data_IF_358731176191
#
_entry.id   IF_358731176191
#
_cell.length_a   1.000
_cell.length_b   1.000
_cell.length_c   1.000
_cell.angle_alpha   90.00
_cell.angle_beta   90.00
_cell.angle_gamma   90.00
#
_symmetry.space_group_name_H-M   'P 1'
#
loop_
_entity.id
_entity.type
_entity.pdbx_description
1 polymer ?
#
# COMPACT_ATOMS: atom_id res chain seq x y z
N UNK A 1 16.66 6.79 -16.44
CA UNK A 1 16.93 5.52 -17.30
C UNK A 1 17.63 4.77 -16.27
N UNK A 2 16.91 3.59 -15.44
CA UNK A 2 17.38 2.98 -14.40
C UNK A 2 18.31 2.24 -14.07
N UNK A 3 19.18 2.98 -13.49
CA UNK A 3 20.83 2.58 -13.84
C UNK A 3 20.94 1.09 -12.75
N UNK A 4 20.25 0.83 -11.40
CA UNK A 4 20.21 -0.26 -10.71
C UNK A 4 20.21 -1.48 -10.96
N UNK A 5 18.85 -1.34 -12.29
CA UNK A 5 18.70 -2.83 -13.32
C UNK A 5 19.37 -3.05 -14.16
N UNK A 6 20.54 -2.21 -14.45
CA UNK A 6 21.73 -2.77 -15.16
C UNK A 6 22.78 -3.38 -14.74
N UNK A 7 22.99 -3.12 -13.41
CA UNK A 7 23.74 -3.81 -12.06
C UNK A 7 23.39 -5.49 -11.81
N UNK A 8 22.64 -5.84 -12.09
CA UNK A 8 22.44 -7.42 -11.77
C UNK A 8 22.27 -8.42 -12.94
N UNK A 9 21.90 -7.98 -14.00
CA UNK A 9 22.06 -8.03 -15.38
C UNK A 9 23.46 -9.06 -15.46
N UNK A 10 24.60 -7.27 -15.66
CA UNK A 10 25.76 -6.99 -15.74
C UNK A 10 26.73 -8.55 -14.90
N UNK A 11 26.44 -8.74 -13.56
CA UNK A 11 26.31 -9.56 -12.75
C UNK A 11 26.39 -10.82 -12.93
N UNK A 12 25.36 -10.93 -13.38
CA UNK A 12 25.05 -12.63 -13.81
C UNK A 12 25.38 -12.98 -14.74
N UNK A 13 25.86 -12.17 -15.90
CA UNK A 13 26.33 -12.97 -16.91
C UNK A 13 27.67 -12.90 -16.92
N UNK A 14 28.19 -12.25 -16.00
CA UNK A 14 30.26 -11.99 -15.55
C UNK A 14 29.98 -13.65 -15.28
N UNK A 15 29.45 -13.91 -13.97
CA UNK A 15 29.20 -15.10 -13.46
C UNK A 15 29.12 -16.39 -14.17
N UNK A 16 28.07 -16.43 -14.92
CA UNK A 16 27.69 -17.32 -16.01
C UNK A 16 28.88 -17.41 -17.27
N UNK A 17 29.58 -16.50 -17.40
CA UNK A 17 30.48 -15.99 -18.24
C UNK A 17 30.10 -16.10 -19.81
N UNK A 18 28.59 -15.40 -19.79
CA UNK A 18 28.09 -15.05 -21.06
C UNK A 18 28.65 -13.72 -21.53
N UNK A 19 28.90 -12.64 -20.97
CA UNK A 19 29.63 -11.58 -21.35
C UNK A 19 31.09 -11.54 -22.49
N UNK A 20 30.74 -11.19 -23.27
CA UNK A 20 31.51 -10.59 -24.48
C UNK A 20 33.18 -10.46 -23.88
N UNK A 21 33.63 -10.03 -24.79
CA UNK A 21 35.48 -9.56 -24.09
C UNK A 21 35.76 -7.95 -24.42
N UNK A 22 34.52 -7.47 -25.06
CA UNK A 22 34.38 -5.79 -24.47
C UNK A 22 33.66 -5.39 -23.57
N UNK A 23 32.49 -6.06 -23.06
CA UNK A 23 31.99 -5.89 -21.87
C UNK A 23 32.57 -6.36 -20.59
N UNK A 24 33.43 -7.18 -20.77
CA UNK A 24 33.70 -7.55 -19.56
C UNK A 24 35.47 -6.85 -19.36
N UNK A 25 36.28 -6.04 -20.16
CA UNK A 25 36.74 -5.16 -20.15
C UNK A 25 36.05 -3.85 -19.70
N UNK A 26 34.58 -3.34 -19.95
CA UNK A 26 34.18 -2.16 -19.41
C UNK A 26 33.95 -2.60 -18.13
N UNK A 27 33.56 -3.37 -17.88
CA UNK A 27 32.85 -4.13 -16.42
C UNK A 27 34.78 -3.95 -15.02
N UNK A 28 35.46 -4.61 -16.39
CA UNK A 28 36.90 -4.13 -15.07
C UNK A 28 37.33 -2.97 -14.80
N UNK A 29 36.78 -1.89 -16.05
CA UNK A 29 37.35 -0.83 -15.95
C UNK A 29 36.65 -0.03 -14.55
N UNK A 30 35.42 -0.50 -15.23
CA UNK A 30 34.53 0.63 -14.02
C UNK A 30 34.32 -0.02 -12.74
N UNK A 31 34.81 -1.33 -12.15
CA UNK A 31 35.31 -1.59 -10.66
C UNK A 31 36.55 -1.72 -9.98
N UNK A 32 37.30 -0.93 -11.28
CA UNK A 32 38.70 -0.09 -10.77
C UNK A 32 38.76 1.41 -10.10
N UNK A 33 37.50 1.64 -10.74
CA UNK A 33 37.20 3.02 -10.38
C UNK A 33 35.93 3.46 -9.72
N UNK A 34 35.17 2.34 -9.47
CA UNK A 34 33.75 2.71 -8.57
C UNK A 34 33.39 1.70 -7.95
N UNK A 35 33.90 1.58 -6.26
CA UNK A 35 34.19 0.85 -5.18
C UNK A 35 32.51 0.35 -4.72
N UNK A 36 31.66 1.07 -5.37
CA UNK A 36 30.46 0.71 -4.93
C UNK A 36 29.94 -0.62 -5.91
N UNK A 37 30.64 -0.70 -7.24
CA UNK A 37 30.30 -1.67 -8.24
C UNK A 37 31.03 -2.94 -7.56
N UNK A 38 32.59 -2.63 -7.10
CA UNK A 38 33.43 -3.29 -6.59
C UNK A 38 32.78 -4.08 -5.54
N UNK A 39 32.35 -3.51 -4.50
CA UNK A 39 31.97 -3.83 -3.77
C UNK A 39 30.49 -5.28 -3.70
N UNK A 40 29.81 -4.71 -4.60
CA UNK A 40 28.61 -5.37 -5.14
C UNK A 40 28.66 -6.95 -5.90
N UNK A 41 29.86 -6.47 -6.60
CA UNK A 41 30.51 -7.44 -7.18
C UNK A 41 30.93 -8.81 -6.26
N UNK A 42 32.06 -8.51 -5.39
CA UNK A 42 32.41 -9.10 -4.45
C UNK A 42 31.23 -10.07 -3.43
N UNK A 43 30.30 -8.87 -3.52
CA UNK A 43 28.43 -9.73 -2.23
C UNK A 43 28.47 -10.78 -3.14
N UNK A 44 28.31 -10.35 -4.85
CA UNK A 44 27.72 -11.30 -5.69
C UNK A 44 28.30 -12.74 -5.86
N UNK A 45 29.92 -12.41 -5.79
CA UNK A 45 30.67 -13.62 -6.26
C UNK A 45 30.65 -14.72 -5.03
N UNK A 46 30.27 -13.89 -3.65
CA UNK A 46 30.33 -14.98 -2.56
C UNK A 46 28.81 -15.53 -2.49
N UNK A 47 27.91 -14.86 -3.29
CA UNK A 47 26.50 -15.73 -3.03
C UNK A 47 26.35 -16.70 -4.13
N UNK A 48 27.47 -16.42 -5.08
CA UNK A 48 27.45 -16.80 -6.61
C UNK A 48 28.16 -18.43 -6.14
N UNK A 49 30.00 -18.51 -5.12
CA UNK A 49 30.02 -19.20 -5.72
C UNK A 49 29.59 -19.97 -4.34
N UNK A 50 28.82 -19.84 -3.13
CA UNK A 50 28.34 -20.28 -2.10
C UNK A 50 27.17 -21.27 -3.06
N UNK A 51 26.86 -21.19 -4.05
CA UNK A 51 25.38 -21.48 -4.46
C UNK A 51 25.95 -22.57 -5.76
N UNK A 52 27.33 -22.56 -5.91
CA UNK A 52 28.03 -23.67 -6.75
C UNK A 52 28.56 -24.19 -6.30
N UNK A 53 29.14 -24.23 -4.53
CA UNK A 53 30.03 -25.23 -3.78
C UNK A 53 29.01 -26.45 -2.82
N UNK A 54 29.02 -25.74 -1.96
CA UNK A 54 27.94 -26.81 -1.11
C UNK A 54 27.31 -26.23 -0.03
N UNK A 55 25.80 -26.23 -0.25
CA UNK A 55 25.27 -26.44 1.08
C UNK A 55 24.49 -25.00 1.86
N UNK A 56 23.06 -25.26 1.84
CA UNK A 56 22.19 -24.21 2.48
C UNK A 56 22.76 -23.36 3.96
N UNK A 57 23.99 -23.50 4.56
CA UNK A 57 23.96 -23.24 5.93
C UNK A 57 24.94 -22.23 6.19
N UNK A 58 26.10 -22.14 4.93
CA UNK A 58 27.01 -21.25 4.34
C UNK A 58 26.94 -19.91 3.70
N UNK A 59 25.55 -20.56 2.27
CA UNK A 59 25.04 -19.70 2.22
C UNK A 59 24.15 -18.56 2.65
N UNK A 60 23.25 -19.23 3.73
CA UNK A 60 22.45 -18.51 4.64
C UNK A 60 23.53 -17.59 5.40
N UNK A 61 24.27 -18.19 5.98
CA UNK A 61 25.36 -17.30 6.75
C UNK A 61 26.22 -16.02 5.98
N UNK A 62 26.07 -16.33 4.80
CA UNK A 62 27.36 -15.43 3.55
C UNK A 62 25.49 -14.25 3.32
N UNK A 63 24.31 -14.92 3.14
CA UNK A 63 23.18 -14.08 3.27
C UNK A 63 23.40 -13.26 4.00
N UNK A 64 22.81 -13.76 5.05
CA UNK A 64 22.41 -13.03 6.34
C UNK A 64 23.84 -11.99 6.87
N UNK A 65 24.78 -12.06 6.39
CA UNK A 65 26.23 -11.26 6.74
C UNK A 65 25.64 -10.31 5.77
N UNK A 66 25.75 -10.37 4.66
CA UNK A 66 25.34 -9.24 3.34
C UNK A 66 24.06 -8.65 4.15
N UNK A 67 23.43 -9.03 4.56
CA UNK A 67 22.19 -8.33 4.73
C UNK A 67 21.92 -7.51 5.78
N UNK A 68 23.15 -7.68 6.63
CA UNK A 68 23.25 -7.32 8.28
C UNK A 68 24.47 -5.65 7.73
N UNK A 69 25.63 -6.14 6.90
CA UNK A 69 26.31 -5.01 6.37
C UNK A 69 25.94 -3.95 5.75
N UNK A 70 24.74 -4.15 4.87
CA UNK A 70 24.54 -3.64 4.00
C UNK A 70 22.94 -2.95 4.64
N UNK A 71 22.15 -3.35 5.90
CA UNK A 71 21.45 -2.33 6.79
C UNK A 71 22.30 -1.39 7.77
N UNK A 72 23.47 -1.59 7.94
CA UNK A 72 24.35 -0.82 8.94
C UNK A 72 24.91 0.30 7.52
N UNK A 73 25.01 -0.18 6.50
CA UNK A 73 25.40 1.08 5.33
C UNK A 73 24.15 2.05 4.98
N UNK A 74 23.08 1.32 5.29
CA UNK A 74 22.07 2.30 4.96
C UNK A 74 21.46 2.06 3.47
N UNK A 75 21.55 0.93 2.90
CA UNK A 75 21.22 0.56 1.51
C UNK A 75 19.78 -0.28 1.32
N UNK A 76 19.31 -0.36 2.67
CA UNK A 76 18.05 -0.87 2.63
C UNK A 76 17.01 0.25 2.87
N UNK A 77 17.39 1.32 2.70
CA UNK A 77 16.54 2.45 2.92
C UNK A 77 15.47 2.15 1.00
N UNK A 78 13.93 2.27 1.69
CA UNK A 78 13.30 2.42 0.92
C UNK A 78 13.09 3.89 0.38
N UNK A 79 12.08 4.19 -1.33
CA UNK A 79 12.18 5.31 -1.96
C UNK A 79 10.91 6.23 -0.73
N UNK A 80 10.36 5.59 -0.28
CA UNK A 80 9.14 6.26 1.04
C UNK A 80 10.28 6.71 2.45
N UNK A 81 11.37 5.66 2.63
CA UNK A 81 11.97 6.46 3.71
C UNK A 81 13.03 7.52 3.22
N UNK A 82 13.43 7.72 2.01
CA UNK A 82 14.45 8.63 1.11
C UNK A 82 13.51 10.21 1.22
N UNK A 83 11.83 9.98 0.79
CA UNK A 83 11.13 11.02 0.85
C UNK A 83 10.57 11.39 1.99
N UNK A 84 9.94 10.63 3.24
CA UNK A 84 9.71 10.52 4.31
C UNK A 84 11.02 11.53 5.01
N UNK A 85 11.83 11.66 4.65
CA UNK A 85 13.56 12.17 5.30
C UNK A 85 13.55 13.92 5.01
N UNK A 86 13.34 13.87 3.49
CA UNK A 86 13.01 15.23 2.83
C UNK A 86 11.74 16.16 3.04
N UNK A 87 10.71 15.61 3.72
CA UNK A 87 9.65 16.01 4.22
C UNK A 87 9.83 16.38 5.93
N UNK A 88 10.81 15.75 6.50
CA UNK A 88 11.17 16.03 8.11
C UNK A 88 10.05 15.17 8.69
N UNK A 89 9.67 13.74 7.94
CA UNK A 89 8.82 13.04 8.57
C UNK A 89 9.30 11.51 8.84
N UNK A 90 10.36 11.29 8.45
CA UNK A 90 11.20 10.19 9.10
C UNK A 90 12.00 10.09 10.19
N UNK A 91 11.91 9.25 11.30
CA UNK A 91 12.51 9.17 12.12
C UNK A 91 13.31 8.11 12.65
N UNK A 92 13.89 7.91 14.02
CA UNK A 92 14.22 6.51 14.83
C UNK A 92 15.59 6.11 14.05
N UNK A 93 16.20 4.77 13.65
CA UNK A 93 16.90 3.88 13.14
C UNK A 93 17.07 4.25 11.56
N UNK A 94 15.87 4.06 11.05
CA UNK A 94 16.14 4.64 9.47
C UNK A 94 17.03 6.07 9.67
N UNK A 95 16.28 7.05 9.97
CA UNK A 95 17.23 8.60 9.77
C UNK A 95 18.21 8.19 10.74
N UNK A 96 19.10 7.42 11.49
CA UNK A 96 20.43 7.36 11.86
C UNK A 96 21.01 7.18 10.73
N UNK A 97 20.66 6.25 9.88
CA UNK A 97 21.34 5.57 8.75
C UNK A 97 21.48 6.01 7.63
N UNK A 98 20.33 6.94 7.53
CA UNK A 98 20.05 7.55 6.56
C UNK A 98 21.35 8.87 6.43
N UNK A 99 21.34 9.82 7.82
CA UNK A 99 22.22 11.02 8.48
C UNK A 99 23.78 10.00 8.36
N UNK A 100 23.84 9.15 8.68
CA UNK A 100 25.38 8.54 8.96
C UNK A 100 25.95 8.43 6.60
N UNK A 101 25.13 7.59 6.11
CA UNK A 101 25.14 7.93 4.74
C UNK A 101 25.44 9.00 3.95
N UNK A 102 24.47 9.69 3.95
CA UNK A 102 24.70 11.74 4.20
C UNK A 102 26.10 12.07 4.17
N UNK A 103 26.75 11.07 5.64
CA UNK A 103 27.73 12.12 5.74
C UNK A 103 29.00 11.45 5.28
N UNK A 104 28.98 10.03 4.85
CA UNK A 104 30.11 8.98 5.10
C UNK A 104 30.32 8.72 2.89
N UNK A 105 29.07 9.14 2.00
CA UNK A 105 28.91 8.85 0.80
C UNK A 105 28.61 10.51 -0.16
N UNK A 106 29.30 10.94 -0.27
CA UNK A 106 29.42 12.24 -1.04
C UNK A 106 28.55 12.07 -1.93
N UNK A 107 28.37 11.01 -3.00
CA UNK A 107 27.62 10.86 -4.47
C UNK A 107 26.10 10.94 -3.85
N UNK A 108 26.13 10.02 -2.60
CA UNK A 108 24.89 9.91 -2.43
C UNK A 108 23.48 11.30 -1.65
N UNK A 109 24.47 11.92 -1.23
CA UNK A 109 24.71 13.27 -0.62
C UNK A 109 24.23 14.41 -1.26
N UNK A 110 24.70 14.74 -2.35
CA UNK A 110 24.74 15.05 -4.25
C UNK A 110 23.12 14.86 -4.94
N UNK A 111 22.43 13.58 -4.72
CA UNK A 111 21.85 12.59 -5.29
C UNK A 111 20.28 13.00 -4.20
N UNK A 112 20.16 13.15 -2.97
CA UNK A 112 19.35 13.62 -2.08
C UNK A 112 19.12 14.99 -2.04
N UNK A 113 20.50 15.95 -2.42
CA UNK A 113 19.97 17.53 -2.52
C UNK A 113 19.44 17.74 -3.48
N UNK A 114 20.31 16.80 -5.29
CA UNK A 114 18.64 17.34 -6.58
C UNK A 114 17.53 16.44 -5.83
N UNK A 115 17.06 15.44 -5.10
CA UNK A 115 15.58 15.26 -5.28
C UNK A 115 15.05 16.27 -4.28
N UNK A 116 15.73 16.83 -3.33
CA UNK A 116 15.40 17.91 -2.49
C UNK A 116 15.24 19.27 -3.32
N UNK A 117 16.05 19.43 -4.38
CA UNK A 117 15.56 20.74 -5.31
C UNK A 117 14.38 20.46 -5.93
N UNK A 118 14.23 19.51 -6.70
CA UNK A 118 12.88 18.85 -7.32
C UNK A 118 11.60 18.82 -6.59
N UNK A 119 11.77 18.47 -5.49
CA UNK A 119 10.35 18.60 -4.99
C UNK A 119 10.52 20.20 -4.24
N UNK A 120 10.86 21.17 -3.91
CA UNK A 120 10.71 22.64 -3.46
C UNK A 120 10.38 22.96 -5.29
N UNK A 121 10.74 22.52 -5.86
CA UNK A 121 10.42 23.24 -7.46
C UNK A 121 9.08 22.57 -7.63
N UNK A 122 8.52 21.81 -7.28
CA UNK A 122 7.43 20.88 -7.50
C UNK A 122 6.35 21.96 -6.21
N UNK A 123 6.96 21.96 -5.37
CA UNK A 123 5.82 22.73 -4.52
C UNK A 123 5.96 24.40 -4.77
N UNK A 124 6.68 24.78 -4.84
CA UNK A 124 6.86 26.27 -5.53
C UNK A 124 5.90 26.86 -6.73
N UNK A 125 6.29 26.28 -7.60
CA UNK A 125 5.12 25.86 -8.92
C UNK A 125 4.11 25.25 -9.00
N UNK A 126 3.54 24.66 -7.97
CA UNK A 126 2.48 24.25 -8.06
C UNK A 126 1.22 25.17 -6.92
N UNK A 127 2.02 25.38 -6.24
CA UNK A 127 1.20 26.79 -5.34
C UNK A 127 0.52 27.82 -5.98
N UNK A 128 1.72 28.86 -6.74
CA UNK A 128 1.32 29.55 -7.60
C UNK A 128 0.13 29.54 -8.64
N UNK A 129 0.07 27.99 -9.22
CA UNK A 129 -0.87 27.91 -10.27
C UNK A 129 -2.72 28.25 -9.34
N UNK A 130 -2.46 27.92 -8.09
CA UNK A 130 -3.19 27.58 -7.26
C UNK A 130 -3.78 28.54 -6.86
N UNK A 131 -2.81 29.57 -5.97
CA UNK A 131 -3.29 31.33 -5.00
C UNK A 131 -4.09 31.72 -6.56
N UNK A 132 -3.89 31.55 -7.78
CA UNK A 132 -4.23 32.37 -9.16
C UNK A 132 -5.52 32.27 -8.81
N UNK A 133 -6.32 30.61 -9.30
CA UNK A 133 -7.38 30.31 -9.21
C UNK A 133 -8.30 31.09 -8.12
N UNK A 134 -7.89 30.55 -6.99
CA UNK A 134 -8.13 31.22 -5.53
C UNK A 134 -8.59 32.85 -5.81
N UNK A 135 -8.17 33.84 -6.49
CA UNK A 135 -7.70 35.31 -6.30
C UNK A 135 -8.79 35.18 -7.50
N UNK A 136 -9.33 34.31 -8.57
CA UNK A 136 -10.29 34.93 -9.80
C UNK A 136 -11.55 34.70 -9.15
N UNK A 137 -11.44 33.24 -8.46
CA UNK A 137 -13.08 33.16 -7.53
C UNK A 137 -13.47 33.65 -6.94
N UNK A 138 -12.74 34.81 -6.05
CA UNK A 138 -13.09 35.62 -5.26
C UNK A 138 -12.99 37.13 -5.81
N UNK A 139 -13.14 37.17 -6.77
CA UNK A 139 -13.60 38.53 -7.88
C UNK A 139 -14.39 38.09 -8.32
N UNK A 140 -14.71 36.97 -8.58
CA UNK A 140 -16.31 36.50 -9.35
C UNK A 140 -17.54 36.87 -8.29
N UNK A 141 -16.70 36.13 -7.16
CA UNK A 141 -17.99 35.99 -6.04
C UNK A 141 -18.45 38.07 -5.18
N UNK A 142 -17.60 38.72 -5.83
CA UNK A 142 -17.74 40.28 -5.22
C UNK A 142 -18.68 41.02 -6.30
N UNK A 143 -18.82 40.74 -7.52
CA UNK A 143 -19.07 41.31 -8.60
C UNK A 143 -20.68 40.48 -9.03
N UNK A 144 -21.00 39.23 -8.11
CA UNK A 144 -22.46 38.42 -8.34
C UNK A 144 -23.36 39.14 -7.33
N UNK A 145 -23.14 40.24 -6.51
CA UNK A 145 -24.10 40.95 -5.79
C UNK A 145 -24.57 40.09 -4.90
N UNK A 146 -24.36 38.93 -4.20
CA UNK A 146 -24.85 37.95 -3.44
C UNK A 146 -24.97 38.22 -2.17
N UNK A 147 -25.24 39.67 -1.66
CA UNK A 147 -25.54 40.07 -0.40
C UNK A 147 -26.03 41.56 -0.17
N UNK A 148 -27.81 41.11 -0.45
CA UNK A 148 -28.58 41.99 -0.61
C UNK A 148 -28.79 41.97 1.07
N UNK A 149 -28.60 42.73 2.17
CA UNK A 149 -29.31 43.48 3.26
C UNK A 149 -30.53 43.88 2.87
N UNK A 150 -31.46 42.81 3.62
CA UNK A 150 -32.75 43.41 3.82
C UNK A 150 -33.56 43.47 5.18
N UNK A 151 -33.45 44.42 5.90
CA UNK A 151 -33.81 44.88 7.00
C UNK A 151 -35.12 45.25 6.28
N UNK A 152 -36.58 44.33 6.80
CA UNK A 152 -37.26 44.63 7.34
C UNK A 152 -38.57 44.24 7.82
N UNK A 153 -39.11 45.12 9.09
CA UNK A 153 -39.89 44.97 10.39
C UNK A 153 -40.35 43.51 10.39
N UNK A 154 -39.82 42.50 11.48
CA UNK A 154 -41.15 41.38 12.05
C UNK A 154 -42.15 42.12 12.59
N UNK A 155 -43.37 41.23 11.41
CA UNK A 155 -44.75 41.28 12.06
C UNK A 155 -45.12 40.06 12.98
N UNK A 156 -45.75 40.62 14.53
CA UNK A 156 -46.21 39.05 14.96
C UNK A 156 -47.33 38.66 14.65
N UNK A 157 -47.73 37.75 14.47
CA UNK A 157 -48.77 37.04 14.05
C UNK A 157 -49.61 35.69 15.19
N UNK A 158 -50.69 35.74 15.89
CA UNK A 158 -51.07 34.58 16.82
C UNK A 158 -50.97 33.82 16.46
N UNK A 159 -50.62 32.90 17.46
CA UNK A 159 -50.64 31.56 17.40
C UNK A 159 -51.83 30.58 17.61
N UNK A 160 -52.20 29.73 16.51
CA UNK A 160 -53.47 29.12 16.60
C UNK A 160 -53.18 27.86 17.00
N UNK A 161 -53.97 27.03 18.00
CA UNK A 161 -53.73 25.47 18.10
C UNK A 161 -53.63 24.62 17.33
N UNK A 162 -54.85 24.61 15.88
CA UNK A 162 -54.66 24.05 15.28
C UNK A 162 -53.02 23.90 14.11
N UNK A 163 -52.55 24.92 14.47
CA UNK A 163 -50.76 25.23 13.47
C UNK A 163 -50.26 24.43 14.33
N UNK A 164 -49.91 24.21 15.82
CA UNK A 164 -49.56 23.33 16.49
C UNK A 164 -49.58 21.83 15.80
N UNK A 165 -50.75 21.02 15.90
CA UNK A 165 -51.14 20.09 15.13
C UNK A 165 -50.34 19.47 13.82
N UNK A 166 -50.20 20.72 13.08
CA UNK A 166 -49.33 20.50 11.65
C UNK A 166 -48.46 20.58 12.14
N UNK A 167 -47.68 21.19 12.98
CA UNK A 167 -46.02 20.85 13.29
C UNK A 167 -45.74 20.24 13.84
N UNK A 168 -46.29 19.20 14.47
CA UNK A 168 -46.23 18.22 15.31
C UNK A 168 -46.05 16.83 13.88
N UNK A 169 -46.61 16.99 12.93
CA UNK A 169 -46.61 16.14 11.79
C UNK A 169 -45.65 16.35 11.13
N UNK A 170 -45.57 17.71 10.57
CA UNK A 170 -44.21 17.96 10.42
C UNK A 170 -43.00 17.59 11.00
N UNK A 171 -42.79 17.85 11.99
CA UNK A 171 -41.74 17.55 12.49
C UNK A 171 -41.32 16.19 12.90
N UNK A 172 -42.27 15.23 12.83
CA UNK A 172 -42.42 13.81 12.79
C UNK A 172 -41.77 13.83 11.37
N UNK A 173 -42.51 14.31 9.95
CA UNK A 173 -41.92 14.29 8.89
C UNK A 173 -40.75 14.58 8.23
N UNK A 174 -40.36 15.92 9.15
CA UNK A 174 -39.31 16.40 9.16
C UNK A 174 -37.72 15.42 9.58
N UNK A 175 -38.31 14.64 10.88
CA UNK A 175 -37.53 13.90 11.12
C UNK A 175 -37.42 12.62 10.70
N UNK A 176 -38.35 11.81 10.02
CA UNK A 176 -38.39 10.72 9.04
C UNK A 176 -37.37 11.10 7.85
N UNK A 177 -37.83 12.09 7.43
CA UNK A 177 -36.85 12.67 6.09
C UNK A 177 -35.88 12.92 6.40
N UNK A 178 -34.88 13.77 7.59
CA UNK A 178 -34.19 13.64 8.12
C UNK A 178 -33.17 12.18 8.63
N UNK A 179 -34.24 11.36 9.26
CA UNK A 179 -33.26 9.93 9.32
C UNK A 179 -33.09 9.22 8.15
N UNK A 180 -34.11 9.33 6.81
CA UNK A 180 -34.31 9.03 6.12
C UNK A 180 -33.24 9.33 5.05
N UNK A 181 -32.68 10.58 5.32
CA UNK A 181 -31.93 11.74 4.50
C UNK A 181 -30.35 11.30 5.22
N UNK A 182 -29.95 10.74 6.24
CA UNK A 182 -29.06 10.75 6.83
C UNK A 182 -29.32 8.87 6.63
N UNK A 183 -29.66 8.22 6.45
CA UNK A 183 -29.80 6.94 6.22
C UNK A 183 -29.53 6.38 4.35
N UNK A 184 -29.76 7.71 3.83
CA UNK A 184 -29.84 7.81 2.40
C UNK A 184 -28.65 8.76 1.76
N UNK A 185 -28.23 9.58 2.57
CA UNK A 185 -26.87 10.30 2.10
C UNK A 185 -26.02 9.21 1.79
N UNK A 186 -25.40 8.72 1.07
CA UNK A 186 -23.99 7.84 0.84
C UNK A 186 -22.65 8.57 1.31
N UNK A 187 -22.72 7.93 2.67
CA UNK A 187 -20.88 8.31 3.12
C UNK A 187 -20.01 7.96 1.95
N UNK A 188 -18.97 8.08 1.73
CA UNK A 188 -18.07 8.31 1.00
C UNK A 188 -17.45 6.89 0.90
N UNK A 189 -18.20 5.93 0.65
CA UNK A 189 -17.98 4.77 0.77
C UNK A 189 -16.85 4.04 -0.37
N UNK A 190 -17.06 4.34 -1.59
CA UNK A 190 -16.28 4.58 -2.78
C UNK A 190 -15.22 5.03 -3.03
N UNK A 191 -15.15 5.98 -2.44
CA UNK A 191 -13.72 7.25 -2.30
C UNK A 191 -12.94 6.61 -0.87
N UNK A 192 -13.33 6.28 0.07
CA UNK A 192 -12.63 5.54 0.87
C UNK A 192 -12.51 4.31 0.72
N UNK A 193 -13.05 3.57 -0.15
CA UNK A 193 -12.53 2.40 -0.93
C UNK A 193 -11.51 2.55 -1.88
N UNK A 194 -11.65 3.36 -2.18
CA UNK A 194 -10.67 3.51 -3.78
C UNK A 194 -9.67 4.14 -3.51
N UNK A 195 -9.19 4.78 -2.03
CA UNK A 195 -8.09 5.42 -1.49
C UNK A 195 -7.23 4.79 -0.91
N UNK A 196 -7.81 3.42 -0.42
CA UNK A 196 -6.86 2.31 0.55
C UNK A 196 -7.33 1.02 0.19
N UNK A 197 -7.73 0.93 -0.85
CA UNK A 197 -7.26 -0.46 -1.82
C UNK A 197 -6.24 -0.67 -2.43
N UNK A 198 -5.51 -1.20 -1.79
CA UNK A 198 -4.29 -1.42 -2.51
C UNK A 198 -4.45 -2.72 -3.35
N UNK A 199 -4.17 -2.72 -4.22
CA UNK A 199 -4.34 -4.48 -5.07
C UNK A 199 -3.11 -5.01 -4.73
N UNK A 200 -1.62 -4.56 -4.38
CA UNK A 200 -0.40 -5.09 -3.82
C UNK A 200 -0.45 -5.24 -2.44
N UNK A 201 -0.75 -5.76 -1.61
CA UNK A 201 -0.25 -5.74 -0.33
C UNK A 201 1.21 -5.96 0.25
N UNK A 202 1.91 -5.40 1.29
CA UNK A 202 2.94 -5.10 1.68
C UNK A 202 3.59 -7.13 2.14
N UNK A 203 2.24 -8.01 2.66
CA UNK A 203 3.47 -8.87 3.13
C UNK A 203 2.99 -10.13 1.33
N UNK A 204 2.07 -9.38 0.07
CA UNK A 204 2.73 -10.07 -0.91
C UNK A 204 4.76 -10.65 -0.99
N UNK A 205 5.31 -9.95 -1.38
CA UNK A 205 7.03 -10.28 -1.38
C UNK A 205 7.19 -11.42 -0.67
N UNK A 206 6.51 -10.62 1.05
CA UNK A 206 7.28 -12.36 1.78
C UNK A 206 6.66 -13.64 1.55
N UNK A 207 5.48 -13.62 0.81
CA UNK A 207 4.62 -14.66 0.19
C UNK A 207 5.54 -15.33 -0.31
N UNK A 208 5.77 -14.18 -1.52
CA UNK A 208 6.69 -15.11 -2.82
C UNK A 208 7.62 -15.43 -2.55
N UNK A 209 8.61 -14.49 -2.00
CA UNK A 209 10.31 -15.22 -1.63
C UNK A 209 9.68 -16.86 -0.42
N UNK A 210 8.67 -16.53 0.32
CA UNK A 210 8.59 -17.99 0.61
C UNK A 210 8.38 -18.79 0.24
N UNK A 211 7.25 -19.14 -0.86
CA UNK A 211 6.75 -19.93 -1.81
C UNK A 211 7.88 -20.32 -2.51
N UNK A 212 8.89 -19.64 -3.30
CA UNK A 212 9.87 -19.97 -3.53
C UNK A 212 10.80 -20.81 -2.74
N UNK A 213 11.55 -20.09 -2.35
CA UNK A 213 12.20 -20.94 -1.02
C UNK A 213 11.50 -22.81 -0.64
N UNK A 214 10.43 -22.43 -0.13
CA UNK A 214 9.78 -23.97 -0.23
C UNK A 214 9.28 -24.88 -1.38
N UNK A 215 9.20 -23.85 -2.24
CA UNK A 215 9.18 -25.17 -4.03
C UNK A 215 10.68 -25.53 -4.12
N UNK A 216 11.35 -25.28 -3.77
CA UNK A 216 13.48 -25.62 -4.16
C UNK A 216 13.26 -26.87 -3.20
N UNK A 217 12.84 -26.39 -1.79
CA UNK A 217 13.27 -26.84 -0.38
C UNK A 217 12.26 -28.68 -0.44
N UNK A 218 11.03 -28.64 -1.00
CA UNK A 218 9.98 -29.74 -0.71
C UNK A 218 9.87 -30.99 -1.20
N UNK A 219 10.19 -30.20 -2.61
CA UNK A 219 9.73 -31.24 -4.01
C UNK A 219 7.71 -31.15 -4.22
N UNK A 220 7.19 -30.41 -3.43
CA UNK A 220 5.62 -30.12 -3.62
C UNK A 220 5.55 -30.00 -5.28
N UNK A 221 4.57 -31.36 -5.28
CA UNK A 221 4.32 -31.68 -6.90
C UNK A 221 3.37 -30.41 -7.44
N UNK A 222 2.85 -30.47 -8.55
CA UNK A 222 1.93 -30.06 -9.91
C UNK A 222 1.14 -28.94 -8.84
N UNK A 223 0.32 -29.63 -8.02
CA UNK A 223 -0.70 -28.83 -7.18
C UNK A 223 0.03 -27.24 -6.37
N UNK A 224 1.12 -27.78 -6.14
CA UNK A 224 2.18 -26.15 -5.38
C UNK A 224 2.58 -25.32 -6.22
N UNK A 225 3.11 -25.82 -7.45
CA UNK A 225 3.87 -24.80 -8.43
C UNK A 225 2.26 -24.09 -9.07
N UNK A 226 1.28 -25.02 -9.05
CA UNK A 226 -0.35 -23.75 -9.62
C UNK A 226 -0.56 -22.86 -8.58
N UNK A 227 -0.60 -23.23 -7.58
CA UNK A 227 -0.12 -22.47 -6.44
C UNK A 227 0.57 -20.85 -6.50
N UNK A 228 1.72 -21.03 -6.44
CA UNK A 228 3.27 -20.59 -6.77
C UNK A 228 2.72 -19.77 -8.45
N UNK A 229 2.23 -20.70 -9.04
CA UNK A 229 1.60 -19.41 -10.23
C UNK A 229 0.71 -18.63 -10.35
N UNK A 230 -0.19 -19.22 -9.52
CA UNK A 230 -1.73 -18.54 -8.88
C UNK A 230 -1.18 -17.19 -8.14
N UNK A 231 -0.57 -17.03 -7.03
CA UNK A 231 0.66 -16.27 -6.56
C UNK A 231 0.80 -15.06 -7.78
N UNK A 232 1.72 -15.42 -8.31
CA UNK A 232 2.15 -14.43 -9.20
C UNK A 232 1.50 -14.04 -10.34
N UNK A 233 -0.07 -14.64 -10.47
CA UNK A 233 -0.75 -14.35 -11.42
C UNK A 233 -1.26 -13.09 -10.79
N UNK A 234 -1.37 -13.07 -9.41
CA UNK A 234 -2.25 -12.39 -8.82
C UNK A 234 -1.34 -10.81 -8.44
N UNK A 235 0.04 -10.82 -8.22
CA UNK A 235 1.02 -9.97 -8.99
C UNK A 235 0.94 -8.86 -9.71
N UNK A 236 0.71 -9.51 -11.19
CA UNK A 236 0.38 -9.39 -12.13
C UNK A 236 -0.53 -8.70 -12.45
N UNK A 237 -2.21 -8.22 -11.48
CA UNK A 237 -3.04 -8.41 -11.47
C UNK A 237 -3.97 -8.86 -12.50
N UNK A 238 -3.32 -10.37 -12.90
CA UNK A 238 -4.82 -11.69 -13.54
C UNK A 238 -5.27 -12.03 -12.79
N UNK A 239 -6.24 -11.35 -11.75
CA UNK A 239 -6.90 -12.31 -11.05
C UNK A 239 -7.87 -13.45 -10.80
N UNK A 240 -8.16 -13.49 -12.36
CA UNK A 240 -9.42 -14.45 -12.80
C UNK A 240 -8.01 -15.68 -12.82
N UNK A 241 -6.74 -15.45 -13.55
CA UNK A 241 -5.95 -16.72 -13.32
C UNK A 241 -5.33 -17.17 -12.37
N UNK A 242 -5.54 -16.19 -11.28
CA UNK A 242 -5.00 -16.11 -9.63
C UNK A 242 -6.26 -17.04 -9.12
N UNK A 243 -7.53 -16.50 -9.43
CA UNK A 243 -8.40 -17.17 -8.79
C UNK A 243 -8.68 -18.66 -8.97
N UNK A 244 -7.88 -19.30 -10.67
CA UNK A 244 -8.54 -20.29 -11.32
C UNK A 244 -7.51 -21.68 -10.43
N UNK A 245 -5.93 -20.94 -10.18
CA UNK A 245 -4.76 -21.71 -9.74
C UNK A 245 -4.66 -21.79 -7.94
N UNK A 246 -5.63 -20.88 -7.56
CA UNK A 246 -5.05 -20.91 -6.17
C UNK A 246 -6.29 -21.40 -5.81
N UNK A 247 -7.48 -21.73 -6.30
CA UNK A 247 -8.94 -22.54 -6.19
C UNK A 247 -8.45 -23.81 -6.18
N UNK A 248 -7.66 -24.47 -7.13
CA UNK A 248 -7.56 -25.69 -7.15
C UNK A 248 -6.49 -26.06 -6.29
N UNK A 249 -5.10 -25.27 -5.57
CA UNK A 249 -4.77 -25.84 -4.69
C UNK A 249 -5.52 -26.12 -3.21
N UNK A 250 -6.61 -24.96 -3.07
CA UNK A 250 -7.33 -24.88 -1.68
C UNK A 250 -8.46 -26.18 -1.65
N UNK A 251 -8.67 -26.96 -2.98
CA UNK A 251 -8.95 -28.42 -2.76
C UNK A 251 -8.33 -29.42 -1.83
N UNK A 252 -6.81 -29.63 -2.24
CA UNK A 252 -6.15 -30.60 -1.99
C UNK A 252 -5.65 -29.83 -0.35
N UNK A 253 -5.32 -28.49 -0.31
CA UNK A 253 -5.25 -27.83 0.89
C UNK A 253 -5.95 -26.77 1.84
N UNK A 254 -7.00 -27.44 2.28
CA UNK A 254 -8.38 -26.19 2.68
C UNK A 254 -7.91 -25.47 4.02
N UNK A 255 -7.00 -26.13 4.41
CA UNK A 255 -6.77 -25.36 5.95
C UNK A 255 -5.27 -24.28 5.72
N UNK A 256 -5.24 -23.83 4.15
CA UNK A 256 -3.93 -23.21 3.87
C UNK A 256 -4.67 -21.74 4.35
N UNK A 257 -4.52 -21.20 5.44
CA UNK A 257 -4.74 -19.52 5.51
C UNK A 257 -4.28 -18.53 4.29
N UNK A 258 -3.07 -18.86 4.16
CA UNK A 258 -2.32 -17.94 3.35
C UNK A 258 -3.09 -17.69 1.87
N UNK A 259 -3.19 -19.23 0.98
CA UNK A 259 -4.00 -19.56 0.12
C UNK A 259 -5.44 -18.67 0.08
N UNK A 260 -5.93 -19.01 1.04
CA UNK A 260 -7.51 -18.44 1.38
C UNK A 260 -7.54 -16.99 1.26
N UNK A 261 -6.74 -15.91 1.95
CA UNK A 261 -6.34 -14.61 1.72
C UNK A 261 -6.23 -14.04 0.62
N UNK A 262 -5.02 -15.33 -0.24
CA UNK A 262 -4.94 -14.88 -1.60
C UNK A 262 -6.00 -14.95 -2.66
N UNK A 263 -7.14 -15.94 -2.62
CA UNK A 263 -8.20 -15.77 -3.04
C UNK A 263 -9.02 -14.51 -2.80
N UNK A 264 -9.63 -14.73 -1.53
CA UNK A 264 -10.24 -13.13 -1.29
C UNK A 264 -9.79 -12.08 -1.84
N UNK A 265 -8.62 -11.87 -1.45
CA UNK A 265 -7.78 -10.72 -2.27
C UNK A 265 -7.95 -10.91 -3.78
N UNK A 266 -8.34 -11.95 -4.71
CA UNK A 266 -8.47 -12.35 -5.85
C UNK A 266 -9.68 -12.05 -6.53
N UNK A 267 -10.52 -12.58 -5.63
CA UNK A 267 -11.89 -11.77 -5.37
C UNK A 267 -12.14 -10.26 -5.30
N UNK A 268 -11.54 -9.79 -4.75
CA UNK A 268 -11.21 -8.47 -4.45
C UNK A 268 -11.27 -7.54 -5.68
N UNK A 269 -9.54 -7.94 -6.22
CA UNK A 269 -9.13 -7.48 -7.82
C UNK A 269 -10.44 -7.52 -8.37
N UNK A 270 -11.23 -8.67 -8.87
CA UNK A 270 -12.08 -8.44 -9.74
C UNK A 270 -13.40 -7.94 -9.32
N UNK A 271 -13.79 -7.10 -8.28
CA UNK A 271 -14.61 -7.04 -7.76
C UNK A 271 -15.81 -7.34 -7.51
N UNK A 272 -15.56 -8.77 -6.81
CA UNK A 272 -16.19 -10.07 -6.57
C UNK A 272 -16.23 -9.91 -5.07
N UNK A 273 -16.98 -8.74 -4.62
CA UNK A 273 -17.02 -8.51 -3.21
C UNK A 273 -17.84 -9.55 -2.28
N UNK A 274 -18.98 -10.06 -2.74
CA UNK A 274 -19.52 -10.93 -2.09
C UNK A 274 -18.77 -12.53 -2.09
N UNK A 275 -17.90 -13.09 -2.77
CA UNK A 275 -17.18 -14.22 -2.80
C UNK A 275 -15.81 -13.44 -1.88
N UNK A 276 -15.00 -12.71 -2.40
CA UNK A 276 -13.79 -11.79 -1.49
C UNK A 276 -14.55 -12.06 0.40
N UNK A 277 -15.63 -11.68 0.55
CA UNK A 277 -16.38 -11.15 1.83
C UNK A 277 -16.39 -12.56 2.81
N UNK A 278 -16.53 -13.65 2.11
CA UNK A 278 -16.81 -14.75 2.70
C UNK A 278 -15.79 -15.55 2.42
N UNK A 279 -14.79 -15.57 1.72
CA UNK A 279 -13.14 -16.61 2.18
C UNK A 279 -12.61 -15.00 3.32
N UNK A 280 -12.96 -14.27 3.55
CA UNK A 280 -12.07 -13.53 4.69
C UNK A 280 -12.49 -13.86 5.91
N UNK A 281 -14.30 -13.56 6.02
CA UNK A 281 -15.34 -14.40 7.29
C UNK A 281 -14.32 -15.61 7.42
N UNK A 282 -13.81 -16.81 6.47
CA UNK A 282 -13.35 -18.18 7.22
C UNK A 282 -12.13 -17.74 8.03
N UNK A 283 -11.49 -16.63 7.29
CA UNK A 283 -9.92 -16.25 7.99
C UNK A 283 -10.14 -15.64 9.34
N UNK A 284 -11.54 -15.68 9.90
CA UNK A 284 -11.46 -14.69 11.09
C UNK A 284 -11.32 -15.82 12.40
N UNK A 285 -11.28 -17.17 12.00
CA UNK A 285 -11.17 -18.43 12.98
C UNK A 285 -9.99 -18.69 12.96
N UNK A 286 -8.73 -18.14 11.98
CA UNK A 286 -7.18 -18.51 12.04
C UNK A 286 -6.47 -18.56 13.23
N UNK A 287 -5.64 -19.18 13.70
CA UNK A 287 -4.64 -19.55 14.73
C UNK A 287 -2.95 -18.53 14.27
N UNK A 288 -3.03 -17.63 13.42
CA UNK A 288 -2.17 -16.89 12.88
C UNK A 288 -3.17 -15.46 13.15
N UNK A 289 -2.50 -14.69 13.73
CA UNK A 289 -3.38 -13.15 14.39
C UNK A 289 -2.78 -12.18 12.94
N UNK A 290 -1.59 -12.26 12.48
CA UNK A 290 -1.91 -11.28 11.52
C UNK A 290 -2.65 -11.84 10.36
N UNK A 291 -2.59 -13.26 10.18
CA UNK A 291 -3.86 -13.53 9.44
C UNK A 291 -5.39 -13.25 9.23
N UNK A 292 -5.79 -12.69 10.63
CA UNK A 292 -7.32 -12.45 11.27
C UNK A 292 -7.04 -10.92 10.92
N UNK A 293 -5.50 -10.37 11.47
CA UNK A 293 -5.82 -8.52 10.94
C UNK A 293 -5.76 -8.13 10.17
N UNK A 294 -5.16 -8.88 8.95
CA UNK A 294 -5.50 -8.59 7.27
C UNK A 294 -6.47 -9.12 7.16
N UNK A 295 -7.54 -10.21 7.38
CA UNK A 295 -9.11 -10.14 6.92
C UNK A 295 -9.97 -9.67 7.23
N UNK A 296 -10.26 -9.05 8.61
CA UNK A 296 -10.78 -7.71 9.24
C UNK A 296 -10.89 -6.69 8.36
N UNK A 297 -9.38 -6.18 7.88
CA UNK A 297 -9.23 -5.21 6.72
C UNK A 297 -9.68 -5.35 5.51
N UNK A 298 -9.42 -6.45 5.11
CA UNK A 298 -9.62 -7.19 3.71
C UNK A 298 -11.88 -7.14 3.13
N UNK A 299 -12.17 -7.62 5.05
CA UNK A 299 -13.57 -7.87 4.73
C UNK A 299 -14.21 -6.42 5.05
N UNK A 300 -13.50 -5.48 5.74
CA UNK A 300 -14.20 -4.24 5.97
C UNK A 300 -14.06 -3.62 4.57
N UNK A 301 -13.21 -3.75 3.71
CA UNK A 301 -13.25 -2.88 2.34
C UNK A 301 -14.37 -3.75 1.38
N UNK A 302 -14.42 -4.96 1.25
CA UNK A 302 -15.51 -5.74 0.94
C UNK A 302 -16.47 -4.90 1.37
N UNK A 303 -16.85 -4.90 2.65
CA UNK A 303 -18.40 -4.31 2.86
C UNK A 303 -18.41 -3.32 2.66
N UNK A 304 -17.78 -2.45 2.51
CA UNK A 304 -17.51 -1.07 2.18
C UNK A 304 -18.65 -0.63 1.31
N UNK A 305 -18.61 -1.98 -0.10
CA UNK A 305 -18.81 -2.28 -1.24
C UNK A 305 -20.36 -2.35 -1.60
N UNK A 306 -20.64 -3.16 -0.03
CA UNK A 306 -22.17 -3.78 0.27
C UNK A 306 -22.90 -3.21 1.03
N UNK A 307 -23.96 -2.35 0.27
CA UNK A 307 -24.76 -1.47 0.91
C UNK A 307 -25.45 -2.10 2.56
N UNK A 308 -25.90 -3.17 2.34
CA UNK A 308 -26.14 -4.25 3.72
C UNK A 308 -25.14 -4.19 4.64
N UNK A 309 -24.09 -3.97 4.53
CA UNK A 309 -22.98 -4.86 5.32
C UNK A 309 -21.75 -2.67 6.06
N UNK A 310 -22.46 -2.03 5.19
CA UNK A 310 -21.84 -0.35 5.53
C UNK A 310 -21.57 -0.57 6.91
N UNK A 311 -22.74 -0.48 7.89
CA UNK A 311 -22.14 -0.55 9.49
C UNK A 311 -21.54 -1.52 9.52
N UNK A 312 -21.60 -2.55 9.44
CA UNK A 312 -20.65 -3.93 10.02
C UNK A 312 -19.51 -3.48 9.48
N UNK A 313 -19.18 -2.69 8.13
CA UNK A 313 -17.74 -2.48 7.85
C UNK A 313 -17.57 -1.45 8.58
N UNK A 314 -18.15 -0.16 9.29
CA UNK A 314 -17.78 0.81 9.96
C UNK A 314 -17.36 0.64 11.11
N UNK A 315 -17.92 -0.78 11.82
CA UNK A 315 -17.44 -1.46 13.02
C UNK A 315 -16.12 -1.74 13.32
N UNK A 316 -16.17 -2.67 12.17
CA UNK A 316 -15.02 -3.31 11.94
C UNK A 316 -13.87 -2.48 11.96
N UNK A 317 -13.72 -1.27 10.64
CA UNK A 317 -12.69 -0.39 11.00
C UNK A 317 -12.52 0.43 11.93
N UNK A 318 -13.75 0.64 12.67
CA UNK A 318 -13.02 1.21 14.51
C UNK A 318 -12.72 0.49 15.32
N UNK A 319 -13.07 -1.26 15.42
CA UNK A 319 -12.22 -2.07 15.90
C UNK A 319 -10.51 -2.11 15.25
N UNK A 320 -10.39 -2.20 14.09
CA UNK A 320 -9.18 -1.84 13.47
C UNK A 320 -8.31 -1.06 13.79
N UNK A 321 -8.92 0.64 14.05
CA UNK A 321 -8.70 1.52 14.38
C UNK A 321 -7.81 1.75 15.64
N UNK A 322 -8.71 0.81 16.66
CA UNK A 322 -8.53 1.02 17.88
C UNK A 322 -7.21 -0.07 18.28
N UNK A 323 -7.00 -1.17 17.25
CA UNK A 323 -6.15 -1.79 17.27
C UNK A 323 -4.34 -1.42 17.27
N UNK A 324 -3.71 -0.92 18.54
CA UNK A 324 -2.33 -0.29 18.37
C UNK A 324 -1.64 -1.76 17.46
N UNK A 325 -1.63 -2.90 17.48
CA UNK A 325 -1.08 -4.16 17.11
C UNK A 325 -1.28 -4.18 15.66
N UNK A 326 -2.56 -3.43 14.87
CA UNK A 326 -2.69 -3.22 13.82
C UNK A 326 -2.13 -2.61 12.29
N UNK A 327 -1.62 -3.21 11.81
CA UNK A 327 -0.46 -2.60 10.67
C UNK A 327 -1.51 -1.73 9.72
N UNK A 328 -3.12 -1.90 9.83
CA UNK A 328 -3.88 -1.30 9.13
C UNK A 328 -4.94 -0.16 10.09
N UNK A 329 -4.15 -0.10 11.28
CA UNK A 329 -4.47 0.84 11.72
C UNK A 329 -4.90 2.72 11.35
N UNK A 330 -4.12 3.10 11.10
CA UNK A 330 -4.13 4.38 9.99
C UNK A 330 -4.87 4.38 9.39
N UNK A 331 -4.48 3.27 7.85
CA UNK A 331 -5.92 3.50 6.91
C UNK A 331 -7.21 3.18 7.49
N UNK A 332 -7.54 2.03 8.60
CA UNK A 332 -8.79 2.39 9.10
C UNK A 332 -9.60 3.78 9.18
N UNK A 333 -8.43 4.31 10.63
CA UNK A 333 -8.73 5.78 11.11
C UNK A 333 -9.07 6.76 9.73
N UNK A 334 -8.46 6.93 8.60
CA UNK A 334 -8.55 7.88 7.33
C UNK A 334 -10.03 7.20 6.42
N UNK A 335 -10.12 5.82 6.49
CA UNK A 335 -11.28 5.43 6.13
C UNK A 335 -12.79 5.81 6.53
N UNK A 336 -12.78 5.73 7.76
CA UNK A 336 -13.45 6.49 9.04
C UNK A 336 -13.67 7.72 8.62
N UNK A 337 -12.64 8.59 8.54
CA UNK A 337 -13.14 10.40 8.13
C UNK A 337 -13.82 10.07 6.90
N UNK A 338 -12.89 9.80 5.88
CA UNK A 338 -13.60 10.06 5.00
C UNK A 338 -15.03 9.76 4.90
N UNK A 339 -15.65 8.29 5.36
CA UNK A 339 -17.00 7.86 5.20
C UNK A 339 -18.13 8.83 5.99
N UNK A 340 -17.45 9.99 7.10
CA UNK A 340 -18.17 10.48 7.74
C UNK A 340 -17.94 11.87 7.57
N UNK A 341 -17.33 12.46 6.18
CA UNK A 341 -17.35 13.25 5.26
C UNK A 341 -18.33 13.12 4.15
#
# INVERSE_FOLDING_TARGET
MNTDFIHFELLEAWFRGTLNEAERRDMQERMASDELLKAEFEAFATIWEGARTVGDLQLRQAIANAHEDNRQQGFLLTEDDLEGYLQGNLYGEKARLLEQRLKSDEVFAKEMTDRADLLEGIRTRGDLALREQIRQAHQQAKSEGALRDTTNGARIVPFRQRVLRWAIAASVALLAVAGAWWYLVPGNYDEAFAAYYQPNPPFLNSLLDSLEATGFATGKGEAFKAYVAGVQAYERGNFAAAESQIAAWLQQSPGDDNARLMLGLSYLGQQSYKKAAKEFEQLLTSQDAAIVRAAKFYLALAWCKNPFKRGAAERLLRDIANDNTSPHRQAAAMMLEKINR
#
